data_IF_323452658504
#
_entry.id   IF_323452658504
#
_cell.length_a   1.000
_cell.length_b   1.000
_cell.length_c   1.000
_cell.angle_alpha   90.00
_cell.angle_beta   90.00
_cell.angle_gamma   90.00
#
_symmetry.space_group_name_H-M   'P 1'
#
loop_
_entity.id
_entity.type
_entity.pdbx_description
1 polymer ?
#
# COMPACT_ATOMS: atom_id res chain seq x y z
N UNK A 1 -15.04 -9.00 17.51
CA UNK A 1 -13.68 -9.24 16.98
C UNK A 1 -13.01 -8.31 15.92
N UNK A 2 -12.64 -7.75 16.55
CA UNK A 2 -11.81 -6.33 15.72
C UNK A 2 -10.59 -6.78 14.61
N UNK A 3 -10.72 -6.76 13.50
CA UNK A 3 -9.92 -6.75 12.61
C UNK A 3 -9.48 -5.67 12.38
N UNK A 4 -8.10 -5.71 11.34
CA UNK A 4 -7.80 -4.70 10.68
C UNK A 4 -6.81 -5.08 9.68
N UNK A 5 -6.40 -4.23 8.34
CA UNK A 5 -5.42 -4.67 7.37
C UNK A 5 -3.90 -3.77 7.53
N UNK A 6 -3.32 -4.54 6.71
CA UNK A 6 -2.05 -3.48 7.07
C UNK A 6 -1.41 -4.11 5.55
N UNK A 7 -0.79 -3.20 5.02
CA UNK A 7 -0.40 -3.01 3.37
C UNK A 7 1.14 -2.44 3.50
N UNK A 8 2.42 -3.44 2.91
CA UNK A 8 3.52 -2.99 2.53
C UNK A 8 3.34 -2.48 1.04
N UNK A 9 3.44 -1.66 0.95
CA UNK A 9 3.20 -0.69 -0.32
C UNK A 9 4.74 -0.28 -1.12
N UNK A 10 4.84 -0.86 -2.23
CA UNK A 10 5.73 -0.73 -3.29
C UNK A 10 5.82 -0.38 -4.71
N UNK A 11 6.66 0.21 -5.48
CA UNK A 11 5.92 0.66 -6.88
C UNK A 11 5.31 -0.70 -7.38
N UNK A 12 4.10 -0.32 -7.67
CA UNK A 12 3.25 -1.63 -8.48
C UNK A 12 2.28 -2.45 -7.80
N UNK A 13 2.83 -2.22 -6.84
CA UNK A 13 2.55 -3.88 -5.95
C UNK A 13 2.20 -3.21 -3.88
N UNK A 14 1.85 -4.19 -3.58
CA UNK A 14 1.97 -4.73 -2.17
C UNK A 14 1.71 -5.53 -1.50
N UNK A 15 2.21 -5.91 -0.59
CA UNK A 15 1.67 -7.06 0.56
C UNK A 15 0.71 -7.19 1.45
N UNK A 16 -0.15 -7.59 1.55
CA UNK A 16 -1.32 -7.72 2.26
C UNK A 16 -1.77 -8.50 3.58
N UNK A 17 -1.73 -8.52 4.70
CA UNK A 17 -2.40 -9.07 5.38
C UNK A 17 -3.29 -8.30 6.26
N UNK A 18 -4.31 -9.93 6.85
CA UNK A 18 -5.22 -9.16 8.01
C UNK A 18 -5.33 -10.24 9.02
N UNK A 19 -5.09 -9.01 10.05
CA UNK A 19 -4.84 -8.95 11.45
C UNK A 19 -5.75 -9.20 12.34
N UNK A 20 -6.45 -10.41 12.96
CA UNK A 20 -7.40 -10.66 14.08
C UNK A 20 -6.90 -10.70 15.61
N UNK A 21 -7.90 -11.49 16.23
CA UNK A 21 -7.25 -11.55 17.54
C UNK A 21 -7.56 -10.74 18.34
N UNK A 22 -6.44 -10.45 19.31
CA UNK A 22 -6.29 -10.02 20.65
C UNK A 22 -5.33 -8.89 20.72
N UNK A 23 -5.09 -7.92 20.97
CA UNK A 23 -4.16 -6.93 21.16
C UNK A 23 -2.81 -7.67 21.58
N UNK A 24 -2.80 -8.25 22.44
CA UNK A 24 -1.64 -9.86 23.12
C UNK A 24 -1.53 -10.88 22.11
N UNK A 25 -2.70 -11.54 21.41
CA UNK A 25 -2.34 -12.81 20.85
C UNK A 25 -2.84 -12.66 19.46
N UNK A 26 -2.06 -11.59 18.31
CA UNK A 26 -2.61 -11.16 16.93
C UNK A 26 -3.20 -13.18 15.94
N UNK A 27 -3.61 -12.65 14.83
CA UNK A 27 -3.87 -13.96 14.46
C UNK A 27 -3.99 -13.46 13.12
N UNK A 28 -3.28 -14.03 12.20
CA UNK A 28 -2.96 -13.42 10.55
C UNK A 28 -4.75 -14.44 10.25
N UNK A 29 -5.23 -13.69 9.66
CA UNK A 29 -6.80 -13.86 8.98
C UNK A 29 -6.37 -14.12 7.32
N UNK A 30 -5.45 -13.73 6.40
CA UNK A 30 -5.57 -13.31 5.52
C UNK A 30 -4.42 -12.55 5.14
N UNK A 31 -3.73 -13.20 4.13
CA UNK A 31 -2.52 -13.33 3.23
C UNK A 31 -2.39 -12.88 1.94
N UNK A 32 -1.93 -11.47 1.32
CA UNK A 32 -2.10 -11.89 -0.24
C UNK A 32 -1.11 -10.50 -0.55
N UNK A 33 -0.66 -10.98 -1.82
CA UNK A 33 0.57 -10.19 -2.50
C UNK A 33 -0.76 -9.34 -3.33
N UNK A 34 -0.40 -8.18 -4.46
CA UNK A 34 -1.29 -7.97 -5.04
C UNK A 34 -0.66 -6.92 -5.74
N UNK A 35 -0.39 -7.12 -7.10
CA UNK A 35 0.39 -6.54 -8.35
C UNK A 35 -0.97 -5.86 -9.21
N UNK A 36 -0.63 -3.97 -9.22
CA UNK A 36 -1.34 -3.28 -9.32
C UNK A 36 -1.20 -3.23 -10.99
N UNK A 37 0.10 -3.33 -11.18
CA UNK A 37 0.41 -2.64 -12.85
C UNK A 37 1.57 -3.90 -13.08
N UNK A 38 1.80 -4.07 -14.07
CA UNK A 38 2.87 -4.82 -15.31
C UNK A 38 4.23 -3.85 -14.94
N UNK A 39 5.17 -4.44 -15.60
CA UNK A 39 6.30 -4.04 -15.74
C UNK A 39 6.26 -2.22 -16.42
N UNK A 40 5.69 -2.51 -17.23
CA UNK A 40 5.26 -0.91 -18.33
C UNK A 40 4.89 -0.14 -18.10
N UNK A 41 3.79 -0.10 -17.04
CA UNK A 41 3.00 0.59 -16.44
C UNK A 41 3.59 1.00 -15.10
N UNK A 42 4.11 0.24 -14.46
CA UNK A 42 4.94 0.79 -12.62
C UNK A 42 4.85 1.69 -12.57
N UNK A 43 6.21 2.24 -13.56
CA UNK A 43 7.24 3.35 -13.50
C UNK A 43 6.45 4.54 -13.64
N UNK A 44 5.30 4.69 -13.58
CA UNK A 44 4.31 5.86 -14.11
C UNK A 44 4.79 6.74 -14.59
N UNK A 45 5.66 7.73 -13.01
CA UNK A 45 6.21 9.35 -13.46
C UNK A 45 7.37 9.08 -13.94
N UNK A 46 8.17 7.98 -14.16
CA UNK A 46 9.76 7.75 -14.82
C UNK A 46 8.95 8.06 -16.49
N UNK A 47 7.86 7.32 -17.00
CA UNK A 47 7.55 7.55 -18.17
C UNK A 47 7.08 8.77 -18.77
N UNK A 48 6.21 9.11 -17.73
CA UNK A 48 5.52 11.10 -17.51
C UNK A 48 6.33 11.53 -17.66
N UNK A 49 7.82 11.47 -17.67
CA UNK A 49 8.73 12.53 -17.30
C UNK A 49 9.36 12.47 -19.25
N UNK A 50 8.94 11.78 -19.65
CA UNK A 50 9.12 11.65 -21.29
C UNK A 50 8.20 11.94 -22.31
N UNK A 51 7.02 12.40 -21.65
CA UNK A 51 5.47 12.83 -22.41
C UNK A 51 5.54 14.58 -21.85
N UNK A 52 4.77 15.21 -23.11
CA UNK A 52 4.74 16.39 -23.09
C UNK A 52 3.72 16.30 -21.62
N UNK A 53 3.63 17.93 -21.09
CA UNK A 53 2.59 17.82 -20.47
C UNK A 53 1.07 17.52 -19.81
N UNK A 54 0.53 17.82 -20.98
CA UNK A 54 -0.88 17.40 -21.11
C UNK A 54 -0.91 15.74 -21.06
N UNK A 55 -0.21 15.09 -22.24
CA UNK A 55 -0.38 13.63 -22.33
C UNK A 55 0.11 13.21 -20.71
N UNK A 56 1.03 13.60 -19.94
CA UNK A 56 1.62 13.00 -18.78
C UNK A 56 0.89 12.87 -17.49
N UNK A 57 -0.30 14.17 -17.94
CA UNK A 57 -1.30 14.42 -16.93
C UNK A 57 -2.62 12.86 -17.53
N UNK A 58 -2.79 13.33 -18.61
CA UNK A 58 -3.72 11.96 -19.24
C UNK A 58 -3.14 10.50 -19.10
N UNK A 59 -2.15 10.52 -19.11
CA UNK A 59 -1.45 9.21 -19.18
C UNK A 59 -1.64 8.64 -17.25
N UNK A 60 -1.30 9.51 -16.55
CA UNK A 60 -1.29 9.51 -14.92
C UNK A 60 -2.52 9.29 -14.46
N UNK A 61 -3.67 9.95 -15.02
CA UNK A 61 -4.65 9.70 -14.72
C UNK A 61 -5.78 7.69 -15.38
N UNK A 62 -5.20 7.70 -16.47
CA UNK A 62 -5.08 6.36 -16.83
C UNK A 62 -4.88 5.03 -15.72
N UNK A 63 -3.58 5.49 -15.59
CA UNK A 63 -2.93 4.39 -14.93
C UNK A 63 -3.25 4.22 -13.46
N UNK A 64 -3.70 5.85 -12.97
CA UNK A 64 -4.22 5.53 -11.35
C UNK A 64 -5.79 5.25 -11.84
N UNK A 65 -6.09 5.46 -12.28
CA UNK A 65 -7.54 4.19 -12.59
C UNK A 65 -7.94 2.74 -12.85
N UNK A 66 -6.69 2.78 -13.83
CA UNK A 66 -6.56 1.00 -13.69
C UNK A 66 -6.00 0.40 -12.08
N UNK A 67 -5.15 1.25 -11.66
CA UNK A 67 -4.47 0.76 -10.48
C UNK A 67 -5.07 0.41 -9.37
N UNK A 68 -6.18 1.39 -9.28
CA UNK A 68 -7.99 1.47 -8.49
C UNK A 68 -8.63 0.53 -8.22
N UNK A 69 -8.98 0.61 -9.68
CA UNK A 69 -9.52 -0.40 -10.34
C UNK A 69 -9.38 -1.98 -9.89
N UNK A 70 -8.37 -2.33 -10.15
CA UNK A 70 -7.15 -3.60 -9.51
C UNK A 70 -7.46 -3.77 -8.38
N UNK A 71 -6.53 -2.65 -7.36
CA UNK A 71 -6.84 -2.45 -5.85
C UNK A 71 -7.72 -3.02 -5.28
N UNK A 72 -8.93 -2.66 -5.59
CA UNK A 72 -10.55 -2.99 -5.34
C UNK A 72 -10.75 -4.32 -5.52
N UNK A 73 -10.59 -4.19 -6.95
CA UNK A 73 -10.88 -6.04 -6.60
C UNK A 73 -10.10 -6.97 -6.26
N UNK A 74 -8.82 -7.12 -5.80
CA UNK A 74 -8.33 -8.15 -5.59
C UNK A 74 -8.33 -7.43 -3.81
N UNK A 75 -8.61 -6.80 -3.69
CA UNK A 75 -8.83 -6.18 -1.90
C UNK A 75 -10.01 -6.53 -1.22
N UNK A 76 -11.13 -6.95 -2.25
CA UNK A 76 -12.22 -7.34 -1.70
C UNK A 76 -12.45 -8.56 -0.68
N UNK A 77 -12.21 -9.76 -1.56
CA UNK A 77 -12.18 -10.38 -0.48
C UNK A 77 -11.33 -10.65 0.73
N UNK A 78 -10.37 -9.98 0.87
CA UNK A 78 -9.70 -9.42 2.17
C UNK A 78 -10.34 -8.75 3.42
N UNK A 79 -11.15 -7.40 2.23
CA UNK A 79 -12.06 -6.72 3.06
C UNK A 79 -13.70 -7.31 3.61
N UNK A 80 -13.68 -8.16 2.73
CA UNK A 80 -15.03 -8.92 3.54
C UNK A 80 -14.97 -9.47 4.77
N UNK A 81 -13.74 -9.68 5.27
CA UNK A 81 -13.32 -10.30 6.99
C UNK A 81 -13.96 -9.43 7.53
N UNK A 82 -14.79 -8.58 8.01
CA UNK A 82 -14.93 -7.83 8.92
C UNK A 82 -14.05 -6.36 9.31
N UNK A 83 -13.06 -6.29 8.11
CA UNK A 83 -12.28 -5.25 8.50
C UNK A 83 -13.02 -3.37 8.48
N UNK A 84 -12.13 -2.45 9.06
CA UNK A 84 -12.73 -1.99 9.90
C UNK A 84 -11.64 -0.96 9.90
N UNK A 85 -10.62 -1.22 9.94
CA UNK A 85 -9.35 0.28 10.17
C UNK A 85 -8.10 -1.07 9.23
N UNK A 86 -7.21 0.06 8.57
CA UNK A 86 -5.99 0.10 8.11
C UNK A 86 -5.04 0.50 8.42
N UNK A 87 -4.08 -0.08 7.94
CA UNK A 87 -2.75 0.54 8.16
C UNK A 87 -1.62 0.47 6.95
N UNK A 88 -1.06 1.52 6.41
CA UNK A 88 -0.07 1.40 5.20
C UNK A 88 1.01 1.55 5.73
N UNK A 89 2.05 0.80 5.55
CA UNK A 89 3.27 0.58 5.81
C UNK A 89 4.19 1.54 4.72
N UNK A 90 4.39 2.65 4.90
CA UNK A 90 5.03 3.31 3.68
C UNK A 90 5.53 5.01 4.24
N UNK A 91 6.02 5.38 3.30
CA UNK A 91 7.11 7.18 3.58
C UNK A 91 5.51 7.85 4.29
N UNK A 92 5.75 8.66 5.04
CA UNK A 92 4.75 9.87 5.34
C UNK A 92 5.08 10.94 3.87
N UNK A 93 3.91 12.10 3.51
CA UNK A 93 4.35 13.02 2.85
C UNK A 93 3.15 13.14 2.03
N UNK A 94 2.98 14.18 0.53
CA UNK A 94 2.39 14.43 0.11
C UNK A 94 2.22 14.47 -1.34
N UNK A 95 1.86 13.85 -2.07
CA UNK A 95 1.83 13.71 -3.43
C UNK A 95 1.83 15.35 -4.19
N UNK A 96 2.99 15.72 -4.40
CA UNK A 96 3.02 16.99 -5.08
C UNK A 96 2.34 17.10 -6.87
N UNK A 97 2.30 18.44 -7.15
CA UNK A 97 1.68 18.75 -8.63
C UNK A 97 2.55 18.36 -9.49
N UNK A 98 2.57 17.99 -10.96
CA UNK A 98 3.22 17.56 -11.79
C UNK A 98 4.25 18.25 -12.14
N UNK A 99 4.38 19.50 -12.32
CA UNK A 99 5.57 20.17 -12.56
C UNK A 99 6.56 20.08 -11.54
N UNK A 100 6.38 20.30 -10.33
CA UNK A 100 6.90 19.82 -9.13
C UNK A 100 7.57 18.33 -8.44
N UNK A 101 6.75 17.45 -9.63
CA UNK A 101 6.97 16.00 -9.05
C UNK A 101 8.43 15.47 -10.52
N UNK A 102 7.54 16.17 -11.69
CA UNK A 102 8.62 16.31 -12.48
C UNK A 102 10.31 17.11 -12.52
N UNK A 103 10.27 17.86 -11.77
CA UNK A 103 11.78 18.76 -12.07
C UNK A 103 12.94 18.11 -11.43
N UNK A 104 12.56 16.98 -10.98
CA UNK A 104 13.97 15.99 -10.23
C UNK A 104 13.76 14.81 -10.35
N UNK A 105 14.70 14.04 -10.80
CA UNK A 105 14.63 12.31 -11.07
C UNK A 105 14.24 12.11 -9.07
N UNK A 106 14.63 12.37 -8.18
CA UNK A 106 14.69 12.11 -6.80
C UNK A 106 13.16 12.55 -6.30
N UNK A 107 12.02 13.63 -6.71
CA UNK A 107 10.94 13.92 -6.96
C UNK A 107 10.33 12.78 -7.25
N UNK A 108 10.67 11.77 -8.82
CA UNK A 108 9.91 11.57 -9.16
C UNK A 108 9.42 9.61 -8.79
N UNK A 109 11.02 9.62 -7.95
CA UNK A 109 10.79 8.42 -7.42
C UNK A 109 9.93 8.41 -5.98
N UNK A 110 10.30 9.72 -5.12
CA UNK A 110 9.25 9.73 -4.02
C UNK A 110 7.50 9.73 -4.54
N UNK A 111 7.69 10.30 -5.81
CA UNK A 111 6.03 10.37 -6.25
C UNK A 111 5.56 9.52 -6.85
N UNK A 112 5.91 8.25 -7.04
CA UNK A 112 5.74 6.55 -7.04
C UNK A 112 5.05 6.18 -5.96
N UNK A 113 6.31 6.31 -5.12
CA UNK A 113 5.66 5.82 -3.77
C UNK A 113 4.34 6.42 -3.14
N UNK A 114 3.93 7.85 -3.09
CA UNK A 114 3.27 8.13 -2.76
C UNK A 114 2.31 8.10 -3.48
N UNK A 115 2.07 7.69 -4.74
CA UNK A 115 1.29 7.71 -5.60
C UNK A 115 0.39 6.09 -5.40
N UNK A 116 1.06 5.04 -5.14
CA UNK A 116 1.24 3.73 -4.82
C UNK A 116 -0.03 3.88 -3.45
N UNK A 117 0.60 4.40 -2.81
CA UNK A 117 0.14 4.52 -0.84
C UNK A 117 -1.39 4.84 -1.04
N UNK A 118 -1.62 6.35 -2.00
CA UNK A 118 -2.44 7.11 -1.96
C UNK A 118 -3.87 5.68 -2.82
N UNK A 119 -3.07 4.91 -3.66
CA UNK A 119 -4.21 3.83 -4.54
C UNK A 119 -4.60 3.13 -3.93
N UNK A 120 -3.80 2.56 -2.49
CA UNK A 120 -4.03 1.55 -1.83
C UNK A 120 -4.99 1.97 -0.37
N UNK A 121 -4.73 3.35 -0.08
CA UNK A 121 -5.55 3.83 0.66
C UNK A 121 -7.37 4.17 0.36
N UNK A 122 -6.86 4.36 -0.73
CA UNK A 122 -8.71 4.75 -1.20
C UNK A 122 -8.94 3.53 -1.88
N UNK A 123 -8.41 2.58 -1.98
CA UNK A 123 -9.45 1.17 -2.12
C UNK A 123 -9.83 0.64 -1.31
N UNK A 124 -9.31 1.04 0.16
CA UNK A 124 -9.96 0.67 1.50
C UNK A 124 -11.33 0.79 2.09
N UNK A 125 -11.55 2.20 1.45
CA UNK A 125 -12.98 3.02 1.63
C UNK A 125 -12.96 3.12 3.37
N UNK A 126 -12.09 2.43 3.97
CA UNK A 126 -12.25 3.26 5.37
C UNK A 126 -11.07 3.78 5.85
N UNK A 127 -11.00 4.05 7.21
CA UNK A 127 -10.13 5.19 7.66
C UNK A 127 -8.29 3.98 7.56
N UNK A 128 -7.50 4.64 7.25
CA UNK A 128 -6.44 4.13 6.95
C UNK A 128 -5.10 5.01 7.38
N UNK A 129 -4.00 4.61 8.22
CA UNK A 129 -3.48 5.24 9.00
C UNK A 129 -2.00 4.82 8.34
N UNK A 130 -0.96 5.70 7.91
CA UNK A 130 -0.13 5.63 7.27
C UNK A 130 1.22 5.32 8.49
N UNK A 131 1.76 4.29 8.39
CA UNK A 131 3.25 3.95 9.48
C UNK A 131 4.15 4.11 8.73
N UNK A 132 5.20 5.19 9.11
CA UNK A 132 6.44 5.25 8.59
C UNK A 132 7.39 4.06 8.70
N UNK A 133 8.20 3.77 7.99
CA UNK A 133 9.23 2.53 8.01
C UNK A 133 10.36 2.33 9.10
N UNK A 134 10.53 3.44 9.82
CA UNK A 134 11.47 3.52 10.96
C UNK A 134 10.57 3.24 12.53
N UNK A 135 9.29 3.08 12.30
CA UNK A 135 8.31 3.12 13.70
C UNK A 135 8.16 2.11 14.14
N UNK A 136 8.37 0.19 13.36
CA UNK A 136 8.09 -0.68 13.85
C UNK A 136 9.36 -1.48 13.50
N UNK A 137 9.35 -2.12 14.56
CA UNK A 137 10.25 -3.41 14.68
C UNK A 137 9.80 -4.65 14.33
N UNK A 138 10.35 -5.27 13.28
CA UNK A 138 9.41 -6.46 13.10
C UNK A 138 9.77 -8.19 13.28
N UNK A 139 10.87 -8.09 14.43
CA UNK A 139 10.97 -8.72 15.55
C UNK A 139 9.67 -9.91 15.95
N UNK A 140 9.13 -9.39 16.66
CA UNK A 140 7.72 -9.83 17.11
C UNK A 140 6.99 -11.02 16.56
N UNK A 141 7.26 -10.63 14.72
CA UNK A 141 6.40 -11.07 13.92
C UNK A 141 6.40 -12.66 13.26
N UNK A 142 8.01 -13.19 13.87
CA UNK A 142 8.80 -14.25 13.45
C UNK A 142 8.03 -14.85 12.25
N UNK A 143 7.54 -16.52 12.95
CA UNK A 143 7.12 -17.28 11.80
C UNK A 143 5.73 -17.70 12.18
N UNK A 144 4.89 -16.25 11.97
CA UNK A 144 3.21 -16.50 12.62
C UNK A 144 2.10 -17.48 11.31
N UNK A 145 2.76 -17.46 10.25
CA UNK A 145 2.20 -17.48 9.36
C UNK A 145 2.40 -18.62 7.95
N UNK A 146 1.71 -19.08 7.26
CA UNK A 146 1.80 -19.76 6.17
C UNK A 146 2.66 -19.08 5.17
N UNK A 147 3.03 -19.68 4.15
CA UNK A 147 4.05 -18.71 3.09
C UNK A 147 2.76 -18.11 2.13
N UNK A 148 2.83 -16.89 1.38
CA UNK A 148 4.16 -15.96 1.56
C UNK A 148 4.63 -15.77 2.98
N UNK A 149 5.29 -15.38 3.74
CA UNK A 149 5.84 -15.20 5.15
C UNK A 149 7.22 -14.54 4.76
N UNK A 150 7.25 -13.44 3.86
CA UNK A 150 8.42 -12.60 4.03
C UNK A 150 8.86 -11.58 4.79
N UNK A 151 9.60 -10.36 4.48
CA UNK A 151 9.90 -9.28 5.35
C UNK A 151 8.49 -8.23 4.68
N UNK A 152 7.83 -7.88 3.73
CA UNK A 152 6.66 -7.12 3.15
C UNK A 152 5.65 -7.84 4.46
N UNK A 153 5.40 -8.95 4.26
CA UNK A 153 3.73 -9.44 4.67
C UNK A 153 4.33 -9.54 6.80
N UNK A 154 5.57 -9.60 6.84
CA UNK A 154 5.42 -9.24 8.67
C UNK A 154 5.54 -7.76 8.75
N UNK A 155 5.85 -6.54 8.13
CA UNK A 155 5.80 -5.44 8.04
C UNK A 155 4.26 -4.64 7.49
N UNK A 156 3.24 -5.69 6.91
CA UNK A 156 2.27 -5.17 6.71
C UNK A 156 1.31 -5.89 8.15
N UNK A 157 1.70 -6.87 8.36
CA UNK A 157 1.01 -7.28 9.60
C UNK A 157 1.20 -6.70 11.12
N UNK A 158 2.74 -6.32 11.23
CA UNK A 158 3.02 -5.15 12.52
C UNK A 158 2.11 -3.94 12.38
N UNK A 159 2.06 -3.65 11.19
CA UNK A 159 1.29 -2.24 11.31
C UNK A 159 -0.22 -2.61 11.27
N UNK A 160 -0.96 -3.72 10.48
CA UNK A 160 -2.13 -3.83 11.60
C UNK A 160 -2.84 -4.47 12.77
N UNK A 161 -1.57 -4.46 13.10
CA UNK A 161 -1.10 -5.51 14.57
C UNK A 161 -1.37 -3.95 15.58
N UNK A 162 -0.24 -2.52 15.13
CA UNK A 162 -0.05 -2.16 15.74
C UNK A 162 -1.98 -0.79 15.96
N UNK A 163 -2.55 -0.57 14.60
CA UNK A 163 -3.72 0.28 14.49
C UNK A 163 -5.13 -0.72 15.51
N UNK A 164 -4.60 -1.91 15.13
CA UNK A 164 -5.31 -3.01 16.24
C UNK A 164 -5.74 -2.78 17.56
N UNK A 165 -3.90 -2.49 17.76
CA UNK A 165 -3.84 -2.05 19.23
C UNK A 165 -4.24 -0.67 20.05
N UNK A 166 -4.58 -0.15 19.41
CA UNK A 166 -5.17 1.67 19.77
C UNK A 166 -6.63 1.25 19.82
#
# INVERSE_FOLDING_TARGET
MQRAIGISVHTGWGACVVVGGSPRRPEVIGNKVIELLGDEERSCYHRAATMKHALAQEWLGHVRAKALNQARSELSPLLHQQVRVGAIFAKEGVLADLDTVLATHLRIHSAEGFFYRDIFRDACQFPCHVIPPDSLDIAPMGKIATKPWGRDQKLAALAAWHVMSQ
#
